data_IF_528119622133
#
_entry.id   IF_528119622133
#
_cell.length_a   1.000
_cell.length_b   1.000
_cell.length_c   1.000
_cell.angle_alpha   90.00
_cell.angle_beta   90.00
_cell.angle_gamma   90.00
#
_symmetry.space_group_name_H-M   'P 1'
#
loop_
_entity.id
_entity.type
_entity.pdbx_description
1 polymer ?
#
# COMPACT_ATOMS: atom_id res chain seq x y z
N UNK A 1 22.86 -47.88 -9.21
CA UNK A 1 22.78 -47.29 -8.01
C UNK A 1 24.60 -47.04 -7.43
N UNK A 2 25.04 -45.91 -7.21
CA UNK A 2 26.17 -45.40 -6.77
C UNK A 2 26.46 -46.02 -5.77
N UNK A 3 26.83 -46.78 -4.99
CA UNK A 3 27.68 -46.56 -3.64
C UNK A 3 28.24 -45.41 -2.84
N UNK A 4 28.46 -45.43 -1.83
CA UNK A 4 29.13 -44.56 -0.68
C UNK A 4 30.78 -44.01 -1.09
N UNK A 5 31.11 -44.29 -2.73
CA UNK A 5 32.71 -44.78 -2.61
C UNK A 5 33.42 -43.13 -2.84
N UNK A 6 34.75 -43.21 -2.39
CA UNK A 6 35.65 -42.37 -2.08
C UNK A 6 35.72 -41.54 -0.93
N UNK A 7 34.94 -40.99 -0.57
CA UNK A 7 34.72 -39.80 0.83
C UNK A 7 35.86 -40.19 1.74
N UNK A 8 36.44 -41.33 2.33
CA UNK A 8 37.57 -41.41 2.63
C UNK A 8 38.85 -40.99 2.60
N UNK A 9 39.42 -41.38 1.07
CA UNK A 9 40.70 -41.24 0.62
C UNK A 9 40.98 -40.25 -0.42
N UNK A 10 39.76 -39.07 -0.50
CA UNK A 10 40.28 -38.03 -0.86
C UNK A 10 41.04 -37.16 -0.57
N UNK A 11 42.07 -36.65 -1.28
CA UNK A 11 42.97 -35.07 -0.62
C UNK A 11 42.00 -34.53 -0.27
N UNK A 12 42.36 -33.73 1.64
CA UNK A 12 41.59 -32.53 1.74
C UNK A 12 42.14 -31.36 1.58
N UNK A 13 41.13 -30.90 1.02
CA UNK A 13 41.02 -29.25 0.63
C UNK A 13 41.89 -28.46 1.37
N UNK A 14 42.74 -27.39 1.17
CA UNK A 14 43.53 -26.34 1.94
C UNK A 14 42.86 -26.03 3.28
N UNK A 15 41.61 -25.51 3.03
CA UNK A 15 40.27 -25.57 4.14
C UNK A 15 39.96 -26.51 4.81
N UNK A 16 39.76 -27.41 4.60
CA UNK A 16 40.03 -28.74 5.62
C UNK A 16 41.02 -28.77 6.54
N UNK A 17 42.50 -28.76 5.54
CA UNK A 17 43.36 -28.97 6.39
C UNK A 17 43.82 -27.62 7.34
N UNK A 18 43.21 -25.91 7.03
CA UNK A 18 43.21 -24.94 7.98
C UNK A 18 42.46 -24.73 8.79
N UNK A 19 42.16 -25.20 9.78
CA UNK A 19 40.94 -25.75 10.06
C UNK A 19 40.12 -23.64 10.60
N UNK A 20 40.83 -23.03 10.99
CA UNK A 20 40.73 -21.27 11.55
C UNK A 20 39.92 -20.84 10.50
N UNK A 21 41.24 -21.18 9.09
CA UNK A 21 40.32 -20.52 7.46
C UNK A 21 39.31 -20.84 7.87
N UNK A 22 39.16 -22.02 7.52
CA UNK A 22 37.59 -22.99 7.30
C UNK A 22 36.44 -21.99 7.95
N UNK A 23 37.09 -21.81 9.44
CA UNK A 23 36.29 -21.36 10.29
C UNK A 23 35.06 -19.83 9.85
N UNK A 24 36.64 -19.16 9.49
CA UNK A 24 36.39 -17.79 9.20
C UNK A 24 35.39 -17.68 7.57
N UNK A 25 36.04 -18.71 6.96
CA UNK A 25 35.38 -18.91 5.65
C UNK A 25 33.73 -18.95 5.63
N UNK A 26 33.28 -20.11 6.17
CA UNK A 26 32.31 -20.63 6.41
C UNK A 26 30.99 -19.53 7.60
N UNK A 27 31.60 -18.78 7.70
CA UNK A 27 31.23 -17.54 9.18
C UNK A 27 30.94 -16.70 8.03
N UNK A 28 32.03 -15.92 7.29
CA UNK A 28 31.67 -15.48 6.07
C UNK A 28 30.23 -15.69 5.37
N UNK A 29 29.82 -16.87 4.94
CA UNK A 29 29.30 -17.18 4.08
C UNK A 29 27.90 -17.14 4.58
N UNK A 30 27.91 -17.81 5.81
CA UNK A 30 26.77 -18.11 6.94
C UNK A 30 26.28 -16.38 6.69
N UNK A 31 26.70 -15.08 6.98
CA UNK A 31 27.10 -14.15 7.18
C UNK A 31 26.35 -13.22 5.60
N UNK A 32 26.65 -13.84 4.78
CA UNK A 32 26.38 -14.18 3.50
C UNK A 32 25.18 -14.35 2.84
N UNK A 33 24.82 -15.65 3.05
CA UNK A 33 23.81 -16.11 2.94
C UNK A 33 22.08 -15.55 4.03
N UNK A 34 22.41 -15.16 4.75
CA UNK A 34 21.76 -14.49 6.04
C UNK A 34 21.18 -12.48 5.22
N UNK A 35 22.01 -12.25 4.43
CA UNK A 35 21.66 -11.05 3.93
C UNK A 35 20.70 -11.07 3.02
N UNK A 36 19.66 -10.57 3.17
CA UNK A 36 18.61 -10.00 2.22
C UNK A 36 18.83 -9.07 1.84
N UNK A 37 19.42 -8.80 0.43
CA UNK A 37 19.20 -7.48 -0.33
C UNK A 37 18.42 -7.29 -1.26
N UNK A 38 18.39 -6.17 -1.34
CA UNK A 38 17.14 -5.76 -2.37
C UNK A 38 16.10 -5.39 -2.18
N UNK A 39 15.38 -6.84 -1.71
CA UNK A 39 14.09 -6.70 -1.57
C UNK A 39 13.38 -5.75 -0.55
N UNK A 40 12.81 -4.92 -0.76
CA UNK A 40 11.98 -3.85 0.15
C UNK A 40 10.31 -3.98 0.16
N UNK A 41 10.01 -4.87 1.40
CA UNK A 41 8.72 -5.50 1.58
C UNK A 41 7.62 -5.15 1.52
N UNK A 42 7.92 -3.45 2.27
CA UNK A 42 7.07 -2.74 2.42
C UNK A 42 7.03 -1.23 1.58
N UNK A 43 7.44 -0.95 0.12
CA UNK A 43 7.33 0.15 -0.41
C UNK A 43 7.30 1.44 -0.26
N UNK A 44 5.24 1.06 -0.14
CA UNK A 44 4.36 1.62 -0.36
C UNK A 44 4.00 2.49 1.50
N UNK A 45 4.78 1.97 2.31
CA UNK A 45 4.77 2.17 3.75
C UNK A 45 6.29 2.78 4.53
N UNK A 46 7.28 2.82 3.49
CA UNK A 46 8.65 2.87 4.47
C UNK A 46 8.13 4.30 4.36
N UNK A 47 9.09 4.82 4.86
CA UNK A 47 8.96 6.64 4.70
C UNK A 47 10.67 6.67 4.01
N UNK A 48 10.71 7.77 3.30
CA UNK A 48 11.66 8.38 2.43
C UNK A 48 13.05 8.25 2.88
N UNK A 49 13.47 8.25 4.10
CA UNK A 49 14.69 8.29 4.93
C UNK A 49 14.88 6.80 4.89
N UNK A 50 13.90 5.61 5.23
CA UNK A 50 14.86 4.23 5.13
C UNK A 50 14.89 3.96 3.87
N UNK A 51 14.55 4.47 2.74
CA UNK A 51 15.29 3.97 1.33
C UNK A 51 16.21 4.75 0.74
N UNK A 52 16.56 6.12 1.43
CA UNK A 52 17.71 6.92 1.63
C UNK A 52 18.87 6.23 1.86
N UNK A 53 18.61 5.21 3.27
CA UNK A 53 19.51 4.51 4.35
C UNK A 53 19.20 3.45 3.51
N UNK A 54 18.61 2.64 3.14
CA UNK A 54 19.02 1.60 1.68
C UNK A 54 19.88 1.86 0.97
N UNK A 55 19.42 2.83 -0.30
CA UNK A 55 19.93 3.27 -1.11
C UNK A 55 21.84 3.47 -0.55
N UNK A 56 22.52 4.31 0.25
CA UNK A 56 23.60 4.06 0.66
C UNK A 56 23.93 3.32 1.12
N UNK A 57 23.28 1.70 1.40
CA UNK A 57 24.09 0.89 2.25
C UNK A 57 22.79 -0.24 1.77
N UNK A 58 23.49 -1.34 0.58
CA UNK A 58 23.15 -2.58 0.19
C UNK A 58 22.97 -3.84 1.16
N UNK A 59 23.55 -3.36 2.90
CA UNK A 59 23.31 -3.96 3.60
C UNK A 59 21.87 -3.55 4.74
N UNK A 60 21.49 -2.80 4.54
CA UNK A 60 20.77 -1.80 5.60
C UNK A 60 19.24 -2.68 5.23
N UNK A 61 18.96 -3.77 5.41
CA UNK A 61 17.61 -4.88 5.12
C UNK A 61 16.69 -3.72 6.67
N UNK A 62 16.59 -2.92 6.46
CA UNK A 62 15.30 -2.04 7.27
C UNK A 62 13.96 -2.04 6.85
N UNK A 63 13.10 -3.38 7.16
CA UNK A 63 11.75 -3.24 6.75
C UNK A 63 11.01 -2.96 7.95
N UNK A 64 9.59 -2.74 7.96
CA UNK A 64 8.69 -2.17 8.96
C UNK A 64 8.75 -3.59 9.84
N UNK A 65 8.56 -3.66 11.61
CA UNK A 65 7.92 -4.21 12.56
C UNK A 65 6.63 -4.20 12.00
N UNK A 66 5.94 -5.46 11.95
CA UNK A 66 4.90 -6.07 12.42
C UNK A 66 3.98 -5.27 12.60
N UNK A 67 4.05 -4.59 14.05
CA UNK A 67 3.30 -3.91 14.40
C UNK A 67 3.11 -2.57 14.27
N UNK A 68 4.01 -2.01 13.39
CA UNK A 68 4.38 -0.68 13.02
C UNK A 68 3.34 -0.72 11.29
N UNK A 69 3.89 -2.34 10.75
CA UNK A 69 3.21 -2.18 9.52
C UNK A 69 1.55 -1.88 9.30
N UNK A 70 1.58 -3.13 10.47
CA UNK A 70 -0.37 -3.10 11.21
C UNK A 70 -1.11 -1.86 10.97
N UNK A 71 -0.49 -0.72 11.64
CA UNK A 71 -0.80 0.22 12.08
C UNK A 71 -0.50 1.24 11.37
N UNK A 72 0.25 0.93 10.31
CA UNK A 72 0.31 2.23 9.18
C UNK A 72 -1.52 1.36 8.32
N UNK A 73 -0.93 0.43 8.04
CA UNK A 73 -2.41 0.04 7.04
C UNK A 73 -4.20 0.24 7.85
N UNK A 74 -3.49 0.06 9.21
CA UNK A 74 -5.04 0.69 9.85
C UNK A 74 -5.54 1.65 9.55
N UNK A 75 -4.54 2.95 9.55
CA UNK A 75 -4.63 3.95 9.25
C UNK A 75 -4.72 4.56 8.29
N UNK A 76 -4.31 3.62 7.15
CA UNK A 76 -5.10 4.11 5.50
C UNK A 76 -6.08 3.97 5.71
N UNK A 77 -6.58 2.43 6.14
CA UNK A 77 -8.12 2.19 5.98
C UNK A 77 -9.44 2.91 6.77
N UNK A 78 -9.02 3.74 7.60
CA UNK A 78 -9.46 4.49 8.33
C UNK A 78 -9.68 5.96 7.60
N UNK A 79 -8.52 6.75 6.91
CA UNK A 79 -8.66 7.64 6.02
C UNK A 79 -9.32 7.39 4.81
N UNK A 80 -9.50 6.25 4.30
CA UNK A 80 -10.05 5.98 2.78
C UNK A 80 -11.52 6.05 3.24
N UNK A 81 -11.61 5.51 4.49
CA UNK A 81 -13.11 5.46 4.64
C UNK A 81 -13.77 6.75 4.69
N UNK A 82 -12.94 7.54 5.91
CA UNK A 82 -13.23 9.05 6.40
C UNK A 82 -13.49 9.73 4.97
N UNK A 83 -12.76 9.47 4.21
CA UNK A 83 -12.56 10.03 2.36
C UNK A 83 -13.97 9.74 2.09
N UNK A 84 -14.25 8.41 1.52
CA UNK A 84 -15.15 7.98 0.84
C UNK A 84 -16.24 8.52 1.15
N UNK A 85 -17.02 8.83 2.57
CA UNK A 85 -17.98 9.09 3.15
C UNK A 85 -18.02 10.45 2.96
N UNK A 86 -16.73 11.50 3.37
CA UNK A 86 -17.41 13.10 2.73
C UNK A 86 -17.18 13.31 0.88
N UNK A 87 -16.99 12.53 0.34
CA UNK A 87 -16.65 12.45 -1.22
C UNK A 87 -18.12 12.04 -1.65
N UNK A 88 -19.02 11.14 -0.64
CA UNK A 88 -20.56 10.65 -1.02
C UNK A 88 -21.39 12.36 -0.68
N UNK A 89 -20.64 12.72 0.47
CA UNK A 89 -21.71 13.77 0.88
C UNK A 89 -21.65 15.00 0.11
N UNK A 90 -20.53 15.00 -0.72
CA UNK A 90 -20.13 15.84 -1.41
C UNK A 90 -21.14 16.06 -2.71
N UNK A 91 -21.29 14.61 -3.18
CA UNK A 91 -21.68 14.32 -4.36
C UNK A 91 -23.11 14.10 -4.14
N UNK A 92 -23.46 13.77 -3.28
CA UNK A 92 -25.10 13.86 -3.12
C UNK A 92 -26.14 15.40 -3.00
N UNK A 93 -25.38 16.31 -2.76
CA UNK A 93 -25.90 17.62 -3.44
C UNK A 93 -25.90 17.88 -4.71
N UNK A 94 -27.16 17.86 -5.27
CA UNK A 94 -27.08 18.41 -6.48
C UNK A 94 -26.90 19.84 -6.54
N UNK A 95 -25.93 19.97 -7.58
CA UNK A 95 -25.54 21.17 -8.07
C UNK A 95 -26.67 21.76 -8.90
N UNK A 96 -27.44 23.53 -7.61
CA UNK A 96 -28.30 24.14 -8.49
C UNK A 96 -27.82 25.37 -8.59
N UNK A 97 -26.65 25.11 -10.08
CA UNK A 97 -26.56 26.37 -10.27
C UNK A 97 -26.78 26.77 -11.57
N UNK A 98 -27.82 27.43 -11.68
CA UNK A 98 -28.89 27.63 -12.86
C UNK A 98 -28.11 28.28 -13.79
N UNK A 99 -27.87 27.78 -15.17
CA UNK A 99 -26.76 28.44 -16.36
C UNK A 99 -28.18 29.44 -16.74
N UNK A 100 -28.22 30.46 -17.09
CA UNK A 100 -28.47 31.53 -18.04
C UNK A 100 -29.22 31.09 -18.84
N UNK A 101 -30.28 30.18 -19.31
CA UNK A 101 -30.85 30.24 -20.55
C UNK A 101 -31.51 31.34 -21.80
N UNK A 102 -30.55 30.81 -22.92
CA UNK A 102 -30.98 32.02 -24.22
C UNK A 102 -32.60 32.57 -24.36
N UNK A 103 -33.28 33.73 -25.09
CA UNK A 103 -33.92 33.75 -24.76
C UNK A 103 -34.70 33.26 -26.13
N UNK A 104 -35.93 32.31 -26.16
CA UNK A 104 -36.96 31.93 -27.45
C UNK A 104 -37.93 32.85 -27.23
N UNK A 105 -39.19 32.40 -27.99
CA UNK A 105 -39.83 33.61 -28.20
C UNK A 105 -41.03 33.03 -28.11
N UNK A 106 -42.53 34.61 -27.49
CA UNK A 106 -43.18 34.49 -26.78
C UNK A 106 -44.52 33.53 -28.36
N UNK A 107 -45.50 32.68 -28.26
CA UNK A 107 -46.72 32.69 -28.54
C UNK A 107 -47.87 32.20 -27.22
N UNK A 108 -49.27 32.41 -27.69
CA UNK A 108 -50.08 32.48 -26.99
C UNK A 108 -51.58 31.97 -26.67
N UNK A 109 -51.87 31.34 -25.81
CA UNK A 109 -53.44 31.52 -25.70
C UNK A 109 -53.71 31.02 -24.18
N UNK A 110 -54.64 31.45 -23.53
CA UNK A 110 -55.14 31.05 -22.37
C UNK A 110 -57.21 31.30 -21.94
N UNK A 111 -57.62 30.98 -21.42
CA UNK A 111 -57.16 30.85 -20.02
C UNK A 111 -58.30 29.60 -18.92
N UNK A 112 -58.56 29.87 -17.90
CA UNK A 112 -58.69 28.83 -17.10
C UNK A 112 -59.09 27.33 -17.24
N UNK A 113 -59.37 26.34 -15.80
CA UNK A 113 -59.90 26.72 -14.75
C UNK A 113 -58.89 25.44 -13.85
N UNK A 114 -59.22 24.84 -12.36
CA UNK A 114 -60.64 25.39 -11.17
C UNK A 114 -59.69 25.18 -9.98
N UNK A 115 -60.22 25.67 -8.67
CA UNK A 115 -59.59 25.31 -7.52
C UNK A 115 -60.39 24.57 -6.66
N UNK A 116 -59.87 24.49 -5.38
CA UNK A 116 -59.96 23.53 -4.24
C UNK A 116 -58.95 22.43 -3.81
N UNK A 117 -58.25 21.98 -2.63
CA UNK A 117 -58.59 22.76 -1.19
C UNK A 117 -57.56 22.35 -0.22
N UNK A 118 -57.77 23.21 0.48
CA UNK A 118 -57.29 23.25 1.95
C UNK A 118 -57.10 21.76 2.93
N UNK A 119 -56.66 20.77 3.46
CA UNK A 119 -56.96 20.34 4.73
C UNK A 119 -55.92 20.54 6.13
N UNK A 120 -56.04 20.99 7.02
CA UNK A 120 -55.64 21.57 7.89
C UNK A 120 -54.96 20.66 9.05
N UNK A 121 -53.62 20.93 9.94
CA UNK A 121 -53.52 20.39 10.67
C UNK A 121 -54.38 19.87 11.91
N UNK A 122 -54.27 18.84 12.93
CA UNK A 122 -55.45 17.98 13.74
C UNK A 122 -54.40 18.41 14.70
N UNK A 123 -55.05 18.85 16.07
CA UNK A 123 -54.28 19.37 17.20
C UNK A 123 -54.08 18.46 18.08
#
# INVERSE_FOLDING_TARGET
>A
MGGPGGKINRPRTELKKKLFKRRRVLTRDRRLKRRVVGAVIDEGLITKHHLKKRASSARANITLSGKKRRKLLQQIRLSQKEKAAMEVEISAKPARTSEPQPKSQKKTKAPQDVDMVDLEEGS
#
